data_IF_581496934522
#
_entry.id   IF_581496934522
#
_cell.length_a   1.000
_cell.length_b   1.000
_cell.length_c   1.000
_cell.angle_alpha   90.00
_cell.angle_beta   90.00
_cell.angle_gamma   90.00
#
_symmetry.space_group_name_H-M   'P 1'
#
loop_
_entity.id
_entity.type
_entity.pdbx_description
1 polymer ?
#
# COMPACT_ATOMS: atom_id res chain seq x y z
N UNK A 1 18.06 -14.44 -24.13
CA UNK A 1 17.62 -15.87 -23.34
C UNK A 1 18.63 -15.52 -22.14
N UNK A 2 17.56 -15.99 -20.78
CA UNK A 2 18.31 -15.98 -19.37
C UNK A 2 19.46 -16.81 -19.32
N UNK A 3 20.36 -15.93 -18.24
CA UNK A 3 21.44 -17.29 -18.15
C UNK A 3 20.84 -17.99 -17.25
N UNK A 4 21.55 -19.66 -16.54
CA UNK A 4 21.56 -20.37 -15.65
C UNK A 4 21.62 -19.35 -14.79
N UNK A 5 22.63 -19.29 -14.27
CA UNK A 5 23.10 -17.73 -13.41
C UNK A 5 22.18 -16.56 -12.73
N UNK A 6 21.54 -16.04 -14.18
CA UNK A 6 20.46 -15.21 -13.65
C UNK A 6 19.24 -15.61 -13.07
N UNK A 7 18.71 -16.86 -14.17
CA UNK A 7 17.49 -17.58 -12.96
C UNK A 7 17.92 -17.77 -11.61
N UNK A 8 18.58 -18.61 -11.69
CA UNK A 8 19.08 -18.85 -10.02
C UNK A 8 19.00 -17.39 -9.07
N UNK A 9 19.29 -16.51 -9.33
CA UNK A 9 19.29 -15.26 -8.42
C UNK A 9 18.06 -15.08 -8.54
N UNK A 10 17.21 -14.89 -9.74
CA UNK A 10 15.60 -14.91 -9.64
C UNK A 10 14.97 -15.75 -8.84
N UNK A 11 15.06 -16.66 -9.06
CA UNK A 11 14.26 -17.74 -7.74
C UNK A 11 14.72 -17.58 -6.18
N UNK A 12 15.94 -17.65 -6.02
CA UNK A 12 16.74 -16.66 -4.52
C UNK A 12 15.72 -15.39 -4.24
N UNK A 13 15.83 -14.87 -5.11
CA UNK A 13 14.97 -13.62 -5.06
C UNK A 13 13.43 -13.48 -4.63
N UNK A 14 13.14 -14.31 -5.34
CA UNK A 14 11.53 -14.76 -5.28
C UNK A 14 11.56 -15.63 -3.85
N UNK A 15 11.94 -16.45 -3.35
CA UNK A 15 12.27 -17.37 -2.18
C UNK A 15 12.31 -16.42 -0.85
N UNK A 16 13.34 -15.60 -0.92
CA UNK A 16 13.51 -14.28 -0.22
C UNK A 16 12.20 -13.78 0.49
N UNK A 17 11.92 -12.99 -1.03
CA UNK A 17 10.39 -11.88 -0.67
C UNK A 17 9.59 -12.93 0.19
N UNK A 18 9.19 -14.20 -0.88
CA UNK A 18 7.81 -14.80 0.08
C UNK A 18 8.21 -15.00 2.04
N UNK A 19 9.17 -15.75 1.88
CA UNK A 19 9.71 -16.02 3.18
C UNK A 19 9.43 -14.54 4.14
N UNK A 20 10.15 -13.29 3.39
CA UNK A 20 10.21 -12.57 4.48
C UNK A 20 8.08 -11.92 4.35
N UNK A 21 7.63 -12.08 3.57
CA UNK A 21 6.80 -11.30 3.70
C UNK A 21 5.60 -12.32 4.57
N UNK A 22 5.63 -13.44 4.33
CA UNK A 22 4.97 -14.40 5.69
C UNK A 22 5.72 -14.21 7.15
N UNK A 23 6.96 -13.29 7.13
CA UNK A 23 7.27 -13.20 8.48
C UNK A 23 6.96 -12.13 8.71
N UNK A 24 6.84 -10.90 7.77
CA UNK A 24 5.95 -9.52 8.18
C UNK A 24 4.96 -9.56 8.56
N UNK A 25 4.45 -10.47 7.62
CA UNK A 25 2.74 -10.54 8.43
C UNK A 25 2.12 -10.65 9.37
N UNK A 26 3.35 -12.03 10.19
CA UNK A 26 2.74 -12.11 11.38
C UNK A 26 3.50 -11.27 12.66
N UNK A 27 4.72 -10.92 12.47
CA UNK A 27 5.51 -10.61 13.22
C UNK A 27 5.79 -8.79 12.90
N UNK A 28 5.16 -8.51 12.23
CA UNK A 28 5.89 -7.50 11.68
C UNK A 28 7.36 -6.53 11.11
N UNK A 29 7.04 -5.80 9.92
CA UNK A 29 8.99 -5.19 9.64
C UNK A 29 9.82 -5.15 10.55
N UNK A 30 9.64 -4.64 11.57
CA UNK A 30 10.69 -4.33 13.06
C UNK A 30 11.10 -5.90 13.27
N UNK A 31 10.57 -6.65 13.18
CA UNK A 31 10.96 -7.70 13.80
C UNK A 31 11.97 -8.85 12.84
N UNK A 32 11.82 -8.24 11.63
CA UNK A 32 12.82 -9.20 10.31
C UNK A 32 14.21 -9.23 11.02
N UNK A 33 14.59 -10.39 10.77
CA UNK A 33 16.25 -10.77 10.91
C UNK A 33 16.82 -11.75 9.62
N UNK A 34 17.92 -11.32 9.22
CA UNK A 34 18.89 -11.86 8.35
C UNK A 34 18.83 -13.92 8.79
N UNK A 35 19.51 -13.75 10.22
CA UNK A 35 19.87 -15.17 10.32
C UNK A 35 17.93 -16.01 10.14
N UNK A 36 17.12 -15.48 10.84
CA UNK A 36 15.92 -16.17 11.25
C UNK A 36 15.36 -16.40 9.46
N UNK A 37 15.43 -15.41 8.67
CA UNK A 37 14.88 -15.16 7.31
C UNK A 37 15.74 -16.21 6.43
N UNK A 38 16.82 -16.42 6.67
CA UNK A 38 17.86 -17.11 6.19
C UNK A 38 17.39 -19.24 6.10
N UNK A 39 16.83 -19.04 7.57
CA UNK A 39 16.44 -20.37 7.87
C UNK A 39 15.51 -20.91 7.31
N UNK A 40 14.37 -19.89 7.47
CA UNK A 40 12.95 -20.21 6.88
C UNK A 40 12.81 -19.94 5.39
N UNK A 41 14.06 -19.59 4.37
CA UNK A 41 14.63 -19.29 3.12
C UNK A 41 15.74 -20.73 2.91
N UNK A 42 15.92 -21.45 3.71
CA UNK A 42 16.73 -22.43 3.49
C UNK A 42 18.33 -22.45 2.43
N UNK A 43 18.93 -20.97 3.40
CA UNK A 43 20.08 -20.72 2.39
C UNK A 43 20.98 -19.95 3.60
N UNK A 44 22.16 -19.51 3.05
CA UNK A 44 22.92 -19.18 3.91
C UNK A 44 22.32 -17.66 4.17
N UNK A 45 23.11 -16.58 5.31
CA UNK A 45 22.53 -15.50 5.29
C UNK A 45 23.37 -14.54 4.42
N UNK A 46 25.27 -14.62 4.12
CA UNK A 46 25.59 -14.39 2.92
C UNK A 46 24.39 -14.33 1.56
N UNK A 47 23.55 -15.17 1.22
CA UNK A 47 23.07 -15.45 0.07
C UNK A 47 21.95 -14.24 -0.44
N UNK A 48 21.48 -13.71 1.19
CA UNK A 48 20.48 -12.58 1.20
C UNK A 48 20.95 -11.64 0.76
N UNK A 49 22.17 -11.31 1.03
CA UNK A 49 23.03 -10.03 0.54
C UNK A 49 23.65 -9.86 -0.35
N UNK A 50 23.89 -11.30 -1.15
CA UNK A 50 24.01 -11.80 -2.60
C UNK A 50 22.65 -11.18 -3.39
N UNK A 51 21.38 -11.62 -3.06
CA UNK A 51 20.52 -10.93 -3.54
C UNK A 51 19.78 -9.70 -3.23
N UNK A 52 19.99 -9.20 -2.26
CA UNK A 52 19.46 -7.81 -1.92
C UNK A 52 20.66 -6.74 -1.18
N UNK A 53 20.72 -5.43 -1.09
CA UNK A 53 21.99 -4.60 -0.97
C UNK A 53 21.77 -4.74 0.88
N UNK A 54 20.41 -4.65 1.39
CA UNK A 54 20.27 -5.19 2.85
C UNK A 54 18.37 -4.97 2.34
N UNK A 55 18.75 -5.72 4.47
CA UNK A 55 16.67 -5.78 4.67
C UNK A 55 16.05 -4.97 4.07
N UNK A 56 16.51 -3.51 4.29
CA UNK A 56 15.47 -2.85 3.57
C UNK A 56 15.05 -2.72 2.55
N UNK A 57 15.76 -3.04 1.24
CA UNK A 57 16.32 -3.32 -0.27
C UNK A 57 14.62 -4.32 -0.16
N UNK A 58 15.20 -5.81 0.43
CA UNK A 58 14.35 -6.79 0.58
C UNK A 58 12.80 -6.32 1.28
N UNK A 59 12.63 -5.37 2.49
CA UNK A 59 11.25 -5.43 2.90
C UNK A 59 10.77 -4.64 1.26
N UNK A 60 11.52 -3.66 0.85
CA UNK A 60 10.47 -2.90 -0.29
C UNK A 60 10.56 -3.60 -1.39
N UNK A 61 10.63 -4.54 -1.76
CA UNK A 61 10.38 -6.36 -2.49
C UNK A 61 8.83 -6.30 -2.14
N UNK A 62 9.37 -6.88 -0.58
CA UNK A 62 8.03 -6.84 -0.13
C UNK A 62 6.73 -6.00 -0.42
N UNK A 63 7.08 -5.09 0.18
CA UNK A 63 5.77 -4.21 -0.19
C UNK A 63 5.62 -3.51 -1.59
N UNK A 64 6.26 -3.98 -2.37
CA UNK A 64 5.51 -3.91 -3.75
C UNK A 64 4.88 -5.11 -4.23
N UNK A 65 5.09 -5.81 -3.51
CA UNK A 65 3.96 -7.22 -3.53
C UNK A 65 2.44 -6.74 -3.07
N UNK A 66 2.90 -6.41 -1.48
CA UNK A 66 1.54 -5.51 -1.02
C UNK A 66 1.23 -4.38 -1.47
N UNK A 67 1.50 -3.58 -2.51
CA UNK A 67 0.99 -2.61 -3.25
C UNK A 67 0.36 -3.30 -4.30
N UNK A 68 0.61 -4.17 -5.03
CA UNK A 68 -0.02 -5.16 -6.04
C UNK A 68 -1.27 -5.61 -5.65
N UNK A 69 -1.22 -6.45 -4.22
CA UNK A 69 -2.56 -6.94 -3.59
C UNK A 69 -3.56 -6.02 -3.46
N UNK A 70 -2.96 -4.82 -2.60
CA UNK A 70 -3.77 -3.51 -2.22
C UNK A 70 -4.56 -3.30 -3.35
N UNK A 71 -3.72 -2.75 -4.49
CA UNK A 71 -4.42 -2.36 -5.80
C UNK A 71 -5.84 -3.28 -6.46
N UNK A 72 -5.21 -4.77 -6.46
CA UNK A 72 -6.03 -5.74 -6.45
C UNK A 72 -7.40 -5.59 -5.93
N UNK A 73 -7.34 -5.38 -4.93
CA UNK A 73 -8.52 -5.54 -3.66
C UNK A 73 -9.34 -4.18 -3.56
N UNK A 74 -8.51 -2.73 -3.80
CA UNK A 74 -8.98 -1.79 -4.35
C UNK A 74 -9.69 -1.06 -5.63
N UNK A 75 -9.23 -2.16 -6.65
CA UNK A 75 -9.83 -2.43 -7.90
C UNK A 75 -10.78 -3.05 -8.08
N UNK A 76 -11.07 -4.25 -7.39
CA UNK A 76 -11.98 -5.21 -7.82
C UNK A 76 -13.23 -4.38 -7.05
N UNK A 77 -12.79 -3.53 -5.52
CA UNK A 77 -14.16 -2.99 -4.74
C UNK A 77 -14.86 -2.34 -5.87
N UNK A 78 -14.79 -2.03 -7.20
CA UNK A 78 -15.58 -1.27 -7.96
C UNK A 78 -16.19 -2.29 -9.30
N UNK A 79 -15.69 -3.07 -8.79
CA UNK A 79 -15.74 -4.28 -10.57
C UNK A 79 -17.80 -4.10 -10.07
N UNK A 80 -18.27 -4.04 -11.44
CA UNK A 80 -20.13 -3.84 -11.65
C UNK A 80 -20.58 -2.36 -10.76
N UNK A 81 -19.48 -1.66 -10.11
CA UNK A 81 -20.09 -0.06 -9.97
C UNK A 81 -20.55 0.81 -10.74
N UNK A 82 -21.24 0.34 -12.36
CA UNK A 82 -21.10 1.24 -13.45
C UNK A 82 -21.05 2.44 -13.25
N UNK A 83 -22.81 2.33 -12.79
CA UNK A 83 -23.21 4.07 -12.77
C UNK A 83 -22.91 4.68 -11.71
N UNK A 84 -22.67 3.88 -10.77
CA UNK A 84 -22.26 4.70 -8.95
C UNK A 84 -21.23 5.81 -9.63
N UNK A 85 -21.79 7.19 -8.67
CA UNK A 85 -21.43 8.31 -8.58
C UNK A 85 -19.80 8.04 -8.10
N UNK A 86 -18.97 9.10 -8.46
CA UNK A 86 -17.27 8.92 -7.56
C UNK A 86 -17.27 9.10 -6.72
N UNK A 87 -18.01 9.75 -5.66
CA UNK A 87 -18.04 9.61 -4.63
C UNK A 87 -18.55 7.84 -3.75
N UNK A 88 -19.60 8.03 -4.19
CA UNK A 88 -19.54 6.16 -4.03
C UNK A 88 -18.56 5.24 -4.38
N UNK A 89 -17.91 5.59 -5.06
CA UNK A 89 -16.83 4.46 -5.68
C UNK A 89 -15.83 4.89 -4.94
N UNK A 90 -15.53 6.14 -4.73
CA UNK A 90 -14.26 6.51 -3.59
C UNK A 90 -14.52 5.77 -2.10
N UNK A 91 -15.80 5.74 -1.76
CA UNK A 91 -15.99 5.14 -0.33
C UNK A 91 -15.73 3.92 -0.51
N UNK A 92 -16.18 3.26 -1.98
CA UNK A 92 -15.91 1.51 -1.97
C UNK A 92 -14.61 1.11 -1.54
N UNK A 93 -13.67 1.89 -2.75
CA UNK A 93 -12.37 1.79 -2.88
C UNK A 93 -11.59 2.12 -1.11
N UNK A 94 -12.54 2.96 -0.24
CA UNK A 94 -11.99 3.35 1.29
C UNK A 94 -11.99 2.27 2.03
N UNK A 95 -13.25 1.62 1.96
CA UNK A 95 -13.88 0.48 2.70
C UNK A 95 -13.01 -0.73 1.98
N UNK A 96 -12.72 -1.12 1.06
CA UNK A 96 -12.03 -1.90 0.62
C UNK A 96 -10.41 -1.89 1.43
N UNK A 97 -9.87 -0.50 1.17
CA UNK A 97 -8.98 -0.07 2.07
C UNK A 97 -8.59 -0.35 3.40
N UNK A 98 -9.64 -0.14 4.39
CA UNK A 98 -9.82 -0.41 5.73
C UNK A 98 -9.58 -2.25 5.42
N UNK A 99 -10.26 -2.86 4.70
CA UNK A 99 -10.95 -3.72 4.89
C UNK A 99 -9.21 -4.88 4.67
N UNK A 100 -8.68 -4.49 4.16
CA UNK A 100 -7.04 -4.84 3.50
C UNK A 100 -6.02 -4.26 4.69
N UNK A 101 -6.26 -3.61 5.54
CA UNK A 101 -5.12 -2.90 6.32
C UNK A 101 -5.53 -3.50 7.96
N UNK A 102 -6.90 -4.18 7.91
CA UNK A 102 -7.40 -4.71 8.69
C UNK A 102 -6.87 -6.54 9.14
N UNK A 103 -7.02 -6.76 8.18
CA UNK A 103 -6.88 -8.52 7.55
C UNK A 103 -5.18 -8.74 7.70
N UNK A 104 -4.22 -7.76 6.49
CA UNK A 104 -2.88 -7.35 6.40
C UNK A 104 -2.19 -6.63 7.32
N UNK A 105 -2.78 -6.38 8.56
CA UNK A 105 -2.31 -4.81 9.07
C UNK A 105 -0.42 -4.58 9.48
N UNK A 106 0.12 -5.74 9.07
CA UNK A 106 1.74 -5.83 9.71
C UNK A 106 2.31 -5.37 7.87
N UNK A 107 1.91 -6.03 7.22
CA UNK A 107 2.22 -5.66 5.71
C UNK A 107 1.72 -4.29 5.44
N UNK A 108 0.77 -3.97 5.87
CA UNK A 108 -0.09 -2.50 5.63
C UNK A 108 0.94 -1.62 6.10
N UNK A 109 0.96 -1.78 7.65
CA UNK A 109 1.97 -0.88 8.45
C UNK A 109 3.46 -1.12 7.72
N UNK A 110 3.93 -2.04 7.11
CA UNK A 110 5.54 -2.27 6.27
C UNK A 110 5.38 -0.88 5.13
N UNK A 111 4.75 -0.86 4.65
CA UNK A 111 4.43 0.39 3.58
C UNK A 111 4.74 1.85 4.44
N UNK A 112 4.52 2.05 5.48
CA UNK A 112 4.87 3.17 6.04
C UNK A 112 5.64 3.16 7.16
N UNK A 113 6.21 2.16 7.77
CA UNK A 113 7.19 2.06 8.88
C UNK A 113 8.77 2.17 7.74
N UNK A 114 8.63 1.37 6.43
CA UNK A 114 9.93 1.96 6.08
C UNK A 114 9.53 3.88 5.56
N UNK A 115 10.86 4.41 6.61
CA UNK A 115 11.55 5.32 6.37
C UNK A 115 11.81 5.81 4.90
N UNK A 116 11.18 6.44 4.01
CA UNK A 116 11.83 6.82 2.42
C UNK A 116 11.60 8.25 2.71
N UNK A 117 12.62 9.38 2.66
CA UNK A 117 11.81 10.81 2.00
C UNK A 117 11.94 10.86 0.98
N UNK A 118 11.34 12.05 0.38
CA UNK A 118 10.87 12.89 -0.75
C UNK A 118 12.94 12.89 -1.23
N UNK A 119 13.31 12.93 -0.57
CA UNK A 119 14.61 13.40 -1.05
C UNK A 119 15.74 12.00 -1.47
N UNK A 120 14.88 10.86 -1.30
CA UNK A 120 16.03 9.84 -0.99
C UNK A 120 15.70 8.96 -2.36
N UNK A 121 16.97 8.25 -2.82
CA UNK A 121 16.66 7.50 -3.88
C UNK A 121 15.99 6.44 -4.26
N UNK A 122 14.64 6.76 -4.37
CA UNK A 122 13.50 5.64 -4.09
C UNK A 122 13.54 4.55 -6.13
N UNK A 123 13.34 3.30 -6.02
CA UNK A 123 13.81 2.63 -7.40
C UNK A 123 12.67 2.85 -8.03
N UNK A 124 13.23 2.92 -9.53
CA UNK A 124 11.60 3.59 -10.07
C UNK A 124 10.47 2.86 -10.37
N UNK A 125 10.99 1.32 -10.12
CA UNK A 125 9.58 0.05 -9.74
C UNK A 125 8.79 0.65 -8.91
N UNK A 126 9.22 1.15 -7.86
CA UNK A 126 8.61 1.39 -6.59
C UNK A 126 7.70 1.93 -6.74
N UNK A 127 7.86 3.40 -7.12
CA UNK A 127 7.42 4.43 -7.24
C UNK A 127 6.08 4.20 -8.63
N UNK A 128 6.46 3.07 -9.49
CA UNK A 128 5.50 3.18 -10.49
C UNK A 128 4.50 2.45 -10.05
N UNK A 129 4.85 1.24 -9.16
CA UNK A 129 3.84 0.05 -8.20
C UNK A 129 2.83 1.12 -7.25
N UNK A 130 3.59 2.17 -6.60
CA UNK A 130 2.96 3.36 -5.77
C UNK A 130 1.99 4.26 -6.54
N UNK A 131 2.37 4.90 -8.24
CA UNK A 131 1.53 5.32 -8.71
C UNK A 131 0.45 4.77 -9.07
N UNK A 132 0.68 3.36 -9.55
CA UNK A 132 -0.47 2.38 -9.98
C UNK A 132 -1.75 2.12 -9.33
N UNK A 133 -1.42 2.09 -7.87
CA UNK A 133 -2.09 2.49 -6.47
C UNK A 133 -2.93 3.79 -6.92
N UNK A 134 -2.33 4.57 -6.73
CA UNK A 134 -2.82 6.26 -6.74
C UNK A 134 -4.44 6.47 -8.05
N UNK A 135 -3.52 6.17 -9.27
CA UNK A 135 -4.33 5.87 -10.24
C UNK A 135 -5.99 5.43 -10.44
N UNK A 136 -5.62 4.41 -9.26
CA UNK A 136 -7.25 4.42 -9.08
C UNK A 136 -8.10 5.36 -7.72
N UNK A 137 -7.63 6.43 -7.38
CA UNK A 137 -8.11 7.45 -6.71
C UNK A 137 -8.05 8.55 -7.35
N UNK A 138 -7.32 8.65 -8.65
CA UNK A 138 -7.57 9.72 -9.02
C UNK A 138 -8.51 9.93 -10.55
N UNK A 139 -8.97 8.85 -10.27
CA UNK A 139 -9.63 8.86 -11.66
C UNK A 139 -10.96 9.58 -11.04
N UNK A 140 -11.80 8.78 -9.97
CA UNK A 140 -13.02 9.15 -9.59
C UNK A 140 -12.84 10.54 -9.29
N UNK A 141 -11.28 11.05 -8.66
CA UNK A 141 -11.42 12.45 -8.46
C UNK A 141 -11.07 13.70 -9.52
N UNK A 142 -10.81 12.77 -10.29
CA UNK A 142 -10.87 14.12 -11.82
C UNK A 142 -12.75 14.16 -12.33
N UNK A 143 -13.35 13.33 -11.86
CA UNK A 143 -14.39 13.06 -12.05
C UNK A 143 -15.28 14.17 -11.30
N UNK A 144 -15.11 14.29 -10.22
CA UNK A 144 -15.85 15.41 -9.16
C UNK A 144 -14.85 16.58 -9.37
N UNK A 145 -13.77 17.10 -9.56
CA UNK A 145 -12.93 18.34 -10.43
C UNK A 145 -12.61 18.21 -12.01
N UNK A 146 -14.26 18.89 -12.56
CA UNK A 146 -13.76 18.35 -14.04
C UNK A 146 -12.57 19.65 -14.47
N UNK A 147 -12.65 20.28 -13.59
CA UNK A 147 -12.18 22.09 -14.50
C UNK A 147 -10.86 21.94 -13.74
N UNK A 148 -10.26 20.74 -12.86
CA UNK A 148 -8.83 21.08 -11.80
C UNK A 148 -7.74 21.06 -12.90
N UNK A 149 -6.43 21.47 -12.86
CA UNK A 149 -5.35 20.72 -13.19
C UNK A 149 -4.43 19.48 -12.85
N UNK A 150 -3.72 19.01 -13.42
CA UNK A 150 -3.32 18.10 -13.27
C UNK A 150 -2.63 17.85 -12.10
N UNK A 151 -2.32 18.98 -11.60
CA UNK A 151 -0.75 19.20 -10.28
C UNK A 151 -2.20 19.31 -9.24
N UNK A 152 -3.40 20.44 -9.13
CA UNK A 152 -4.50 20.18 -8.25
C UNK A 152 -4.71 18.82 -7.95
N UNK A 153 -5.34 18.03 -8.84
CA UNK A 153 -5.96 16.70 -8.36
C UNK A 153 -4.93 15.96 -7.88
N UNK A 154 -2.90 15.89 -8.44
CA UNK A 154 -2.82 15.17 -7.49
C UNK A 154 -2.62 15.39 -6.28
N UNK A 155 -2.64 16.76 -6.03
CA UNK A 155 -2.51 17.30 -4.32
C UNK A 155 -3.66 16.83 -4.17
N UNK A 156 -5.05 16.59 -4.65
CA UNK A 156 -6.90 16.30 -3.68
C UNK A 156 -6.15 14.97 -3.54
N UNK A 157 -5.51 13.60 -4.84
CA UNK A 157 -5.42 12.63 -4.23
C UNK A 157 -4.87 12.47 -3.17
N UNK A 158 -3.81 12.71 -3.11
CA UNK A 158 -2.94 12.60 -1.89
C UNK A 158 -3.85 13.17 -0.41
N UNK A 159 -4.39 14.49 -0.45
CA UNK A 159 -5.06 14.69 0.71
C UNK A 159 -6.30 14.17 0.86
N UNK A 160 -7.11 13.36 0.06
CA UNK A 160 -8.02 12.16 0.25
C UNK A 160 -6.94 10.74 0.87
N UNK A 161 -6.31 10.22 0.58
CA UNK A 161 -5.37 9.35 0.77
C UNK A 161 -5.39 9.64 2.12
N UNK A 162 -4.50 10.66 2.55
CA UNK A 162 -3.76 10.94 3.66
C UNK A 162 -5.13 11.21 4.81
N UNK A 163 -6.17 11.62 4.49
CA UNK A 163 -7.36 11.27 5.56
C UNK A 163 -8.27 10.27 4.79
N UNK A 164 -7.89 9.60 4.26
CA UNK A 164 -8.46 8.38 4.90
C UNK A 164 -7.56 7.50 5.34
N UNK A 165 -6.47 7.55 4.99
CA UNK A 165 -5.31 6.74 5.90
C UNK A 165 -4.79 7.04 7.48
N UNK A 166 -5.39 8.39 7.84
CA UNK A 166 -5.68 8.73 8.93
C UNK A 166 -6.67 8.23 10.17
N UNK A 167 -7.90 8.20 9.23
CA UNK A 167 -8.94 7.85 10.36
C UNK A 167 -8.67 6.48 10.64
N UNK A 168 -8.69 5.13 8.99
CA UNK A 168 -8.23 4.03 9.33
C UNK A 168 -6.85 3.47 10.16
N UNK A 169 -5.90 4.54 10.26
CA UNK A 169 -4.41 4.31 10.84
C UNK A 169 -5.13 4.36 12.73
N UNK A 170 -5.63 5.28 12.87
CA UNK A 170 -5.83 5.85 14.56
C UNK A 170 -7.30 4.90 14.81
N UNK A 171 -7.97 4.55 14.18
CA UNK A 171 -8.95 3.38 14.34
C UNK A 171 -8.93 2.33 14.56
N UNK A 172 -7.68 1.73 13.86
CA UNK A 172 -7.05 0.38 14.14
C UNK A 172 -6.02 0.04 14.99
N UNK A 173 -5.41 1.50 15.62
CA UNK A 173 -4.84 1.35 17.09
C UNK A 173 -5.70 1.97 18.05
N UNK A 174 -6.54 2.03 17.58
CA UNK A 174 -7.61 2.45 18.73
C UNK A 174 -7.13 3.52 20.08
N UNK A 175 -6.60 4.22 19.10
CA UNK A 175 -6.30 6.01 19.71
C UNK A 175 -7.27 6.14 20.26
N UNK A 176 -6.64 7.43 21.67
CA UNK A 176 -7.79 7.98 22.25
C UNK A 176 -8.49 9.24 21.40
N UNK A 177 -8.08 9.60 20.46
CA UNK A 177 -7.95 10.63 19.29
C UNK A 177 -8.53 10.06 18.18
N UNK A 178 -8.82 8.27 18.23
CA UNK A 178 -9.39 8.08 16.77
C UNK A 178 -11.07 8.19 16.79
N UNK A 179 -11.12 7.74 15.53
CA UNK A 179 -12.77 7.51 15.43
C UNK A 179 -12.94 5.93 15.44
N UNK A 180 -13.78 5.70 16.74
CA UNK A 180 -13.99 4.08 17.25
C UNK A 180 -14.27 3.16 16.01
N UNK A 181 -13.33 2.14 15.79
CA UNK A 181 -13.39 1.09 15.07
C UNK A 181 -15.15 0.80 14.21
N UNK A 182 -16.06 0.44 15.40
CA UNK A 182 -16.89 0.54 14.73
C UNK A 182 -18.01 1.16 13.83
N UNK A 183 -17.26 2.74 13.67
CA UNK A 183 -17.82 3.83 12.98
C UNK A 183 -16.64 4.29 11.97
N UNK A 184 -15.74 3.44 11.89
CA UNK A 184 -14.93 3.82 10.46
C UNK A 184 -15.34 4.00 9.17
N UNK A 185 -16.34 3.13 8.73
CA UNK A 185 -17.01 2.95 7.91
C UNK A 185 -18.13 4.35 7.64
N UNK A 186 -18.15 4.32 8.56
CA UNK A 186 -19.58 5.48 8.30
C UNK A 186 -18.91 6.99 8.45
N UNK A 187 -17.97 7.09 9.10
CA UNK A 187 -17.11 8.37 9.09
C UNK A 187 -16.35 8.39 7.85
N UNK A 188 -15.75 7.53 7.10
CA UNK A 188 -15.44 7.49 5.65
C UNK A 188 -16.51 7.69 4.60
N UNK A 189 -17.70 7.57 4.90
CA UNK A 189 -18.67 7.50 4.01
C UNK A 189 -19.00 9.17 4.50
N UNK A 190 -19.00 9.74 5.70
CA UNK A 190 -19.42 11.08 6.14
C UNK A 190 -18.39 12.03 5.25
N UNK A 191 -17.30 11.93 5.13
CA UNK A 191 -15.94 12.35 4.83
C UNK A 191 -15.68 13.08 3.10
N UNK A 192 -16.02 11.43 3.00
CA UNK A 192 -16.08 11.51 1.01
C UNK A 192 -17.37 12.39 0.42
N UNK A 193 -18.43 12.08 1.21
CA UNK A 193 -19.62 13.12 0.79
C UNK A 193 -19.77 14.08 0.80
N UNK A 194 -18.82 15.15 1.20
CA UNK A 194 -18.62 16.78 1.26
C UNK A 194 -17.48 16.92 0.25
N UNK A 195 -16.70 16.03 -0.43
CA UNK A 195 -15.63 16.14 -1.82
C UNK A 195 -16.55 16.67 -2.99
N UNK A 196 -16.31 17.90 -3.10
CA UNK A 196 -16.53 18.51 -4.70
C UNK A 196 -18.07 18.95 -4.45
N UNK A 197 -18.80 18.93 -3.12
CA UNK A 197 -19.60 19.38 -2.95
C UNK A 197 -19.63 20.95 -2.46
N UNK A 198 -18.39 21.57 -2.18
CA UNK A 198 -17.74 22.94 -1.54
C UNK A 198 -17.15 23.75 -3.05
N UNK A 199 -17.68 24.80 -3.44
CA UNK A 199 -17.13 25.57 -3.97
C UNK A 199 -16.38 26.26 -3.70
N UNK A 200 -15.35 26.58 -2.92
CA UNK A 200 -14.24 27.58 -2.86
C UNK A 200 -14.02 28.89 -3.18
#
# INVERSE_FOLDING_TARGET
MTTKAQQRKADLRAKLVEAAEIRIDRDGAGALRARDLAKDAGCAVGAIYTAYDDLNALIMAVNGRTFQKLGQVVASSVDGAGDKSATCRLILMSNAYLGFASEHNNLWRALFDLQMKADDQVPDWYLHALRALFSHIARPVAELFPDQTHEELDLMVRALFSSVHGIVLLGLEQRISAVPLAQVEMMIAQLLSQVGQIKI
#
